data_IF_465958548667
#
_entry.id   IF_465958548667
#
_cell.length_a   1.000
_cell.length_b   1.000
_cell.length_c   1.000
_cell.angle_alpha   90.00
_cell.angle_beta   90.00
_cell.angle_gamma   90.00
#
_symmetry.space_group_name_H-M   'P 1'
#
loop_
_entity.id
_entity.type
_entity.pdbx_description
1 polymer ?
#
# COMPACT_ATOMS: atom_id res chain seq x y z
N UNK A 1 20.17 42.86 18.26
CA UNK A 1 20.25 41.48 17.74
C UNK A 1 19.00 40.75 17.76
N UNK A 2 18.10 40.58 16.59
CA UNK A 2 16.89 39.78 16.20
C UNK A 2 17.27 38.30 16.43
N UNK A 3 16.25 38.20 17.19
CA UNK A 3 16.29 36.26 17.82
C UNK A 3 15.99 35.75 16.24
N UNK A 4 17.14 34.92 15.68
CA UNK A 4 16.32 34.32 14.46
C UNK A 4 15.32 33.33 15.40
N UNK A 5 14.38 32.83 15.09
CA UNK A 5 12.99 31.90 14.94
C UNK A 5 13.77 30.43 14.70
N UNK A 6 13.64 29.37 15.53
CA UNK A 6 14.44 28.13 15.14
C UNK A 6 13.32 27.72 14.22
N UNK A 7 14.44 27.67 13.21
CA UNK A 7 13.89 27.10 11.80
C UNK A 7 12.71 25.75 12.00
N UNK A 8 12.90 24.80 13.15
CA UNK A 8 11.57 23.79 13.30
C UNK A 8 10.11 24.17 13.42
N UNK A 9 10.18 25.35 13.46
CA UNK A 9 8.29 25.91 13.14
C UNK A 9 7.79 25.61 11.74
N UNK A 10 8.64 25.27 10.47
CA UNK A 10 8.39 26.10 9.92
C UNK A 10 8.13 24.27 9.09
N UNK A 11 8.63 23.18 9.40
CA UNK A 11 8.52 22.11 9.02
C UNK A 11 7.39 21.16 8.73
N UNK A 12 7.18 20.73 7.55
CA UNK A 12 6.18 19.95 7.83
C UNK A 12 6.00 19.00 8.58
N UNK A 13 4.63 18.37 9.22
CA UNK A 13 4.76 17.52 10.21
C UNK A 13 5.36 16.15 9.50
N UNK A 14 5.78 15.39 10.10
CA UNK A 14 6.37 14.11 9.58
C UNK A 14 5.04 13.44 9.34
N UNK A 15 5.02 12.33 8.47
CA UNK A 15 3.88 11.84 8.14
C UNK A 15 3.64 10.58 9.74
N UNK A 16 2.19 10.55 10.09
CA UNK A 16 2.10 10.39 11.50
C UNK A 16 2.07 8.50 11.32
N UNK A 17 1.97 8.13 9.85
CA UNK A 17 2.28 6.49 9.54
C UNK A 17 3.14 6.43 8.57
N UNK A 18 4.16 6.00 9.04
CA UNK A 18 4.97 5.60 7.93
C UNK A 18 4.78 4.38 7.52
N UNK A 19 4.56 3.59 6.62
CA UNK A 19 3.98 2.46 6.23
C UNK A 19 5.36 1.99 5.91
N UNK A 20 6.58 1.94 5.72
CA UNK A 20 7.95 1.38 5.64
C UNK A 20 7.82 0.00 5.57
N UNK A 21 7.27 -0.60 6.83
CA UNK A 21 7.48 -1.64 7.73
C UNK A 21 6.40 -2.50 7.75
N UNK A 22 5.28 -2.36 6.68
CA UNK A 22 3.76 -3.07 6.02
C UNK A 22 3.90 -3.83 5.29
N UNK A 23 4.16 -5.35 6.07
CA UNK A 23 4.87 -6.69 4.98
C UNK A 23 3.04 -6.78 4.66
N UNK A 24 2.89 -7.05 3.39
CA UNK A 24 1.79 -7.72 2.67
C UNK A 24 1.87 -9.23 1.89
N UNK A 25 1.17 -9.82 1.96
CA UNK A 25 0.95 -11.53 1.90
C UNK A 25 0.35 -11.64 0.54
N UNK A 26 1.16 -12.22 -0.58
CA UNK A 26 0.64 -12.21 -2.00
C UNK A 26 0.34 -13.66 -2.10
N UNK A 27 -0.45 -13.89 -2.30
CA UNK A 27 -0.81 -15.64 -2.82
C UNK A 27 -0.74 -15.80 -3.81
N UNK A 28 -0.08 -16.29 -5.19
CA UNK A 28 -0.11 -16.67 -6.55
C UNK A 28 -0.20 -18.05 -6.97
N UNK A 29 -0.75 -18.32 -7.78
CA UNK A 29 -0.66 -20.07 -8.38
C UNK A 29 0.44 -19.98 -9.45
N UNK A 30 1.33 -21.20 -9.67
CA UNK A 30 1.84 -20.87 -10.99
C UNK A 30 1.51 -19.87 -12.39
N UNK A 31 0.33 -20.83 -12.34
CA UNK A 31 -0.25 -20.22 -13.75
C UNK A 31 -0.71 -18.59 -13.72
N UNK A 32 -1.07 -18.10 -12.70
CA UNK A 32 -1.18 -16.75 -12.45
C UNK A 32 -0.04 -15.90 -12.80
N UNK A 33 1.19 -16.19 -12.14
CA UNK A 33 2.44 -16.04 -12.17
C UNK A 33 3.09 -15.81 -13.85
N UNK A 34 2.95 -16.81 -14.30
CA UNK A 34 3.03 -17.05 -15.93
C UNK A 34 2.18 -16.06 -17.10
N UNK A 35 0.47 -15.75 -16.40
CA UNK A 35 -0.24 -15.37 -17.01
C UNK A 35 -0.27 -13.74 -16.76
N UNK A 36 0.87 -12.93 -15.65
CA UNK A 36 1.15 -11.91 -15.53
C UNK A 36 2.17 -11.72 -16.04
N UNK A 37 3.76 -12.33 -16.33
CA UNK A 37 4.87 -12.36 -16.92
C UNK A 37 4.37 -12.43 -18.78
N UNK A 38 3.36 -13.08 -19.00
CA UNK A 38 3.16 -12.80 -20.52
C UNK A 38 2.57 -11.27 -20.33
N UNK A 39 2.00 -10.38 -20.04
CA UNK A 39 0.78 -9.06 -19.93
C UNK A 39 1.87 -8.42 -19.66
N UNK A 40 3.65 -8.38 -18.55
CA UNK A 40 4.18 -7.67 -18.75
C UNK A 40 6.13 -8.54 -19.11
N UNK A 41 5.81 -8.53 -20.33
CA UNK A 41 7.06 -8.44 -20.70
C UNK A 41 8.38 -8.30 -20.73
N UNK A 42 8.17 -6.90 -20.28
CA UNK A 42 9.14 -5.53 -19.68
C UNK A 42 9.13 -5.61 -18.69
N UNK A 43 8.55 -6.10 -17.73
CA UNK A 43 8.75 -6.43 -16.18
C UNK A 43 9.50 -7.87 -15.84
N UNK A 44 10.49 -8.14 -14.66
CA UNK A 44 10.91 -9.35 -14.18
C UNK A 44 10.01 -9.73 -13.04
N UNK A 45 9.75 -11.10 -13.11
CA UNK A 45 8.49 -11.36 -11.94
C UNK A 45 8.57 -10.09 -10.60
N UNK A 46 9.50 -10.10 -10.38
CA UNK A 46 9.68 -9.39 -9.22
C UNK A 46 9.63 -7.85 -9.14
N UNK A 47 9.67 -7.44 -10.16
CA UNK A 47 8.64 -6.07 -10.62
C UNK A 47 7.54 -5.92 -10.78
N UNK A 48 7.06 -7.23 -11.48
CA UNK A 48 5.68 -7.24 -11.59
C UNK A 48 4.92 -7.17 -9.58
N UNK A 49 5.54 -7.97 -9.40
CA UNK A 49 5.31 -8.36 -7.62
C UNK A 49 5.17 -6.96 -6.98
N UNK A 50 6.42 -6.25 -7.00
CA UNK A 50 6.39 -4.89 -6.71
C UNK A 50 5.48 -4.31 -6.76
N UNK A 51 4.92 -3.90 -8.03
CA UNK A 51 3.59 -3.00 -8.37
C UNK A 51 2.24 -3.90 -7.68
N UNK A 52 2.20 -4.83 -7.22
CA UNK A 52 1.48 -5.82 -7.06
C UNK A 52 1.00 -5.32 -5.27
N UNK A 53 2.02 -5.27 -5.21
CA UNK A 53 2.62 -4.74 -3.48
C UNK A 53 1.91 -3.31 -3.27
N UNK A 54 2.47 -2.68 -4.42
CA UNK A 54 1.69 -0.79 -4.21
C UNK A 54 0.46 -0.70 -4.43
N UNK A 55 0.25 -1.49 -5.22
CA UNK A 55 -1.44 -1.44 -5.49
C UNK A 55 -2.12 -1.59 -4.02
N UNK A 56 -2.00 -2.87 -3.25
CA UNK A 56 -2.40 -3.27 -2.34
C UNK A 56 -1.86 -1.99 -1.23
N UNK A 57 -1.08 -1.79 -0.88
CA UNK A 57 -0.65 -0.67 -0.05
C UNK A 57 -1.10 0.69 0.12
N UNK A 58 -1.33 1.21 -1.49
CA UNK A 58 -2.27 2.43 -1.96
C UNK A 58 -3.79 2.15 -1.91
N UNK A 59 -4.19 1.09 -1.53
CA UNK A 59 -5.54 0.58 -1.43
C UNK A 59 -6.40 0.79 -3.05
N UNK A 60 -5.74 0.42 -3.74
CA UNK A 60 -6.30 0.76 -5.64
C UNK A 60 -6.65 -0.77 -5.65
N UNK A 61 -5.92 -1.90 -5.30
CA UNK A 61 -6.02 -3.33 -5.19
C UNK A 61 -6.49 -3.91 -3.80
N UNK A 62 -7.55 -4.62 -3.90
CA UNK A 62 -8.37 -5.05 -2.37
C UNK A 62 -8.46 -6.64 -3.00
N UNK A 63 -7.74 -7.56 -2.46
CA UNK A 63 -7.26 -8.68 -2.71
C UNK A 63 -8.82 -9.57 -1.90
N UNK A 64 -9.09 -10.42 -2.37
CA UNK A 64 -9.85 -11.04 -2.16
C UNK A 64 -10.58 -11.81 -0.63
N UNK A 65 -8.96 -11.91 -0.36
CA UNK A 65 -9.12 -12.32 1.34
C UNK A 65 -8.89 -11.62 2.09
N UNK A 66 -8.41 -9.66 1.83
CA UNK A 66 -8.45 -8.75 2.33
C UNK A 66 -9.82 -8.30 2.41
N UNK A 67 -10.76 -8.70 2.09
CA UNK A 67 -12.35 -8.68 2.16
C UNK A 67 -13.22 -8.98 3.19
N UNK A 68 -12.61 -10.13 3.42
CA UNK A 68 -13.06 -10.94 4.75
C UNK A 68 -12.50 -10.44 5.93
N UNK A 69 -12.37 -9.17 6.29
CA UNK A 69 -11.63 -8.81 7.74
C UNK A 69 -12.82 -7.82 8.39
N UNK A 70 -13.23 -7.57 9.32
CA UNK A 70 -14.37 -7.46 10.33
C UNK A 70 -14.57 -5.83 10.21
N UNK A 71 -13.75 -5.36 10.14
CA UNK A 71 -13.79 -3.55 9.78
C UNK A 71 -14.53 -3.18 8.98
N UNK A 72 -16.26 -3.70 8.34
CA UNK A 72 -17.12 -3.63 7.49
C UNK A 72 -18.12 -3.04 8.23
N UNK A 73 -18.56 -3.67 9.59
CA UNK A 73 -19.75 -3.78 10.20
C UNK A 73 -20.06 -2.27 11.23
N UNK A 74 -19.78 -1.63 10.94
CA UNK A 74 -19.55 -0.13 12.16
C UNK A 74 -19.81 1.01 11.53
N UNK A 75 -20.39 1.20 9.89
CA UNK A 75 -20.52 2.68 9.71
C UNK A 75 -21.90 2.47 8.67
N UNK A 76 -23.27 1.48 8.86
CA UNK A 76 -24.23 1.45 8.46
C UNK A 76 -25.39 1.21 9.61
N UNK A 77 -25.47 2.36 10.38
CA UNK A 77 -26.76 2.14 11.63
C UNK A 77 -26.62 3.82 12.05
N UNK A 78 -26.80 4.61 11.23
CA UNK A 78 -27.55 6.31 11.55
C UNK A 78 -28.14 6.59 10.32
N UNK A 79 -29.21 6.41 10.58
CA UNK A 79 -30.86 7.17 10.22
C UNK A 79 -32.16 6.29 10.18
#
# INVERSE_FOLDING_TARGET
MPRQRPVAENLPPLPVREKRDQQVKIRLTPSEMERLVVMRPDLTPSGILALLVDDVLAGRYRPAWATAGPDGASRQREA
#
